data_IF_456662204277
#
_entry.id   IF_456662204277
#
_cell.length_a   1.000
_cell.length_b   1.000
_cell.length_c   1.000
_cell.angle_alpha   90.00
_cell.angle_beta   90.00
_cell.angle_gamma   90.00
#
_symmetry.space_group_name_H-M   'P 1'
#
loop_
_entity.id
_entity.type
_entity.pdbx_description
1 polymer ?
#
# COMPACT_ATOMS: atom_id res chain seq x y z
N UNK A 1 -9.90 -4.89 8.47
CA UNK A 1 -8.68 -6.29 8.80
C UNK A 1 -9.41 -7.01 7.77
N UNK A 2 -10.75 -7.92 7.51
CA UNK A 2 -10.55 -8.77 6.51
C UNK A 2 -9.57 -8.72 5.33
N UNK A 3 -9.76 -7.12 4.75
CA UNK A 3 -8.59 -7.29 3.40
C UNK A 3 -7.46 -7.78 3.14
N UNK A 4 -6.78 -7.70 5.01
CA UNK A 4 -5.12 -7.47 4.91
C UNK A 4 -5.19 -9.35 4.92
N UNK A 5 -5.96 -9.87 5.71
CA UNK A 5 -6.31 -11.40 6.22
C UNK A 5 -5.32 -12.18 5.44
N UNK A 6 -6.32 -11.86 3.91
CA UNK A 6 -6.04 -12.68 2.35
C UNK A 6 -4.73 -12.51 2.47
N UNK A 7 -4.36 -11.17 2.22
CA UNK A 7 -3.04 -11.06 1.42
C UNK A 7 -1.54 -11.14 2.26
N UNK A 8 -1.66 -10.37 3.65
CA UNK A 8 -0.55 -10.77 4.53
C UNK A 8 -0.96 -11.35 5.54
N UNK A 9 -1.56 -12.65 5.52
CA UNK A 9 -2.04 -13.14 6.62
C UNK A 9 -1.16 -13.49 8.01
N UNK A 10 0.28 -13.69 7.55
CA UNK A 10 1.26 -14.03 8.75
C UNK A 10 1.95 -12.53 9.47
N UNK A 11 2.01 -11.75 8.59
CA UNK A 11 2.63 -9.97 8.69
C UNK A 11 1.44 -9.08 9.64
N UNK A 12 -0.04 -9.63 9.65
CA UNK A 12 -0.75 -8.61 10.33
C UNK A 12 -0.30 -7.91 11.67
N UNK A 13 0.31 -8.72 12.48
CA UNK A 13 1.04 -8.01 13.83
C UNK A 13 2.19 -7.08 13.44
N UNK A 14 2.52 -6.96 12.26
CA UNK A 14 3.79 -5.86 11.72
C UNK A 14 2.98 -4.77 11.00
N UNK A 15 1.84 -5.36 10.29
CA UNK A 15 1.21 -4.07 9.90
C UNK A 15 0.53 -3.09 11.12
N UNK A 16 -0.14 -3.52 11.78
CA UNK A 16 -0.88 -3.09 13.31
C UNK A 16 0.51 -2.14 13.67
N UNK A 17 1.39 -2.84 14.11
CA UNK A 17 2.80 -2.11 14.36
C UNK A 17 3.38 -0.83 13.48
N UNK A 18 3.54 -0.86 12.25
CA UNK A 18 3.73 0.04 11.31
C UNK A 18 2.77 1.26 11.60
N UNK A 19 1.68 0.73 11.21
CA UNK A 19 0.33 1.87 11.28
C UNK A 19 0.41 2.53 12.30
N UNK A 20 0.89 2.12 13.51
CA UNK A 20 0.57 2.95 14.46
C UNK A 20 2.16 3.59 14.63
N UNK A 21 3.09 3.58 14.26
CA UNK A 21 4.37 4.31 13.98
C UNK A 21 4.83 5.25 12.89
N UNK A 22 4.05 5.13 11.51
CA UNK A 22 4.50 5.52 10.41
C UNK A 22 3.00 6.11 9.63
N UNK A 23 3.20 7.41 9.56
CA UNK A 23 1.61 8.27 9.29
C UNK A 23 1.55 8.11 7.60
N UNK A 24 2.42 7.55 6.71
CA UNK A 24 2.65 7.76 5.62
C UNK A 24 1.63 5.85 5.73
N UNK A 25 2.80 5.07 6.07
CA UNK A 25 2.12 4.06 6.08
C UNK A 25 1.17 3.84 6.69
N UNK A 26 0.53 4.01 7.51
CA UNK A 26 -1.17 4.05 8.13
C UNK A 26 -1.88 4.29 6.57
N UNK A 27 -1.42 5.77 6.06
CA UNK A 27 -2.01 6.20 4.40
C UNK A 27 -2.38 5.19 3.65
N UNK A 28 -1.30 4.37 3.42
CA UNK A 28 -0.96 3.74 2.25
C UNK A 28 -2.06 2.30 2.63
N UNK A 29 -2.15 1.90 4.31
CA UNK A 29 -3.18 0.80 4.42
C UNK A 29 -4.79 1.27 4.65
N UNK A 30 -5.00 2.13 4.45
CA UNK A 30 -6.27 2.87 4.52
C UNK A 30 -6.73 3.08 3.04
N UNK A 31 -5.92 3.45 2.01
CA UNK A 31 -6.05 3.59 0.57
C UNK A 31 -6.26 2.17 0.32
N UNK A 32 -5.57 1.09 0.58
CA UNK A 32 -5.99 -0.14 0.01
C UNK A 32 -7.11 -0.90 0.54
N UNK A 33 -7.42 -0.41 1.92
CA UNK A 33 -8.81 -1.12 2.67
C UNK A 33 -10.23 -0.14 1.86
N UNK A 34 -9.50 1.06 1.22
CA UNK A 34 -10.64 1.74 0.26
C UNK A 34 -10.82 1.47 -1.13
N UNK A 35 -9.81 1.06 -1.28
CA UNK A 35 -9.71 0.45 -2.79
C UNK A 35 -10.83 -1.33 -2.98
N UNK A 36 -10.27 -1.76 -2.18
CA UNK A 36 -10.67 -3.62 -1.25
C UNK A 36 -12.60 -3.15 -0.75
N UNK A 37 -12.97 -2.29 -0.73
CA UNK A 37 -14.08 -1.79 -0.60
C UNK A 37 -14.66 -1.50 -1.58
N UNK A 38 -14.42 -0.64 -2.42
CA UNK A 38 -14.72 -0.33 -3.34
C UNK A 38 -14.52 -0.84 -4.78
N UNK A 39 -13.81 -1.95 -4.74
CA UNK A 39 -13.91 -3.48 -5.60
C UNK A 39 -15.73 -3.51 -5.73
N UNK A 40 -16.06 -3.52 -7.35
CA UNK A 40 -17.49 -4.27 -7.68
C UNK A 40 -17.54 -5.40 -7.56
N UNK A 41 -18.37 -6.06 -6.94
CA UNK A 41 -18.66 -7.70 -7.21
C UNK A 41 -19.19 -8.02 -8.97
N UNK A 42 -19.05 -7.07 -9.42
CA UNK A 42 -19.16 -7.48 -11.25
C UNK A 42 -18.39 -7.28 -11.56
N UNK A 43 -17.71 -8.72 -12.37
CA UNK A 43 -16.41 -8.86 -12.94
C UNK A 43 -16.42 -8.22 -13.98
N UNK A 44 -17.36 -7.47 -14.72
CA UNK A 44 -17.77 -7.09 -16.28
C UNK A 44 -17.52 -5.48 -15.60
N UNK A 45 -17.13 -5.00 -14.67
CA UNK A 45 -17.02 -3.56 -14.39
C UNK A 45 -15.67 -2.69 -15.42
N UNK A 46 -15.79 -2.24 -16.12
CA UNK A 46 -14.21 -1.95 -16.88
C UNK A 46 -13.12 -1.28 -15.38
N UNK A 47 -14.10 -0.49 -14.89
CA UNK A 47 -12.91 0.05 -14.16
C UNK A 47 -12.39 -1.14 -12.97
N UNK A 48 -12.27 -2.12 -13.30
CA UNK A 48 -12.15 -3.07 -12.59
C UNK A 48 -10.84 -3.60 -12.61
N UNK A 49 -9.92 -3.28 -13.86
CA UNK A 49 -8.62 -3.52 -14.15
C UNK A 49 -7.52 -1.91 -13.80
N UNK A 50 -8.31 -0.76 -13.77
CA UNK A 50 -7.57 0.39 -13.16
C UNK A 50 -7.30 -0.11 -11.50
N UNK A 51 -8.85 -0.63 -10.98
CA UNK A 51 -8.63 -0.48 -9.59
C UNK A 51 -7.78 -1.90 -9.18
N UNK A 52 -7.44 -3.08 -10.03
CA UNK A 52 -6.80 -3.90 -9.60
C UNK A 52 -4.92 -3.58 -10.00
N UNK A 53 -5.00 -2.27 -10.98
CA UNK A 53 -3.82 -2.32 -10.86
C UNK A 53 -3.30 -1.07 -9.90
N UNK A 54 -4.23 -0.52 -9.05
CA UNK A 54 -3.63 0.96 -8.08
C UNK A 54 -3.67 -0.21 -6.86
N UNK A 55 -4.78 -1.10 -6.94
CA UNK A 55 -4.37 -2.33 -5.42
C UNK A 55 -3.24 -2.91 -5.71
N UNK A 56 -2.69 -3.09 -6.53
CA UNK A 56 -1.43 -4.49 -6.86
C UNK A 56 0.00 -3.12 -6.65
N UNK A 57 -0.39 -2.10 -7.21
CA UNK A 57 0.98 -1.28 -6.56
C UNK A 57 0.98 -0.84 -5.04
N UNK A 58 -0.27 -0.59 -4.28
CA UNK A 58 -0.51 -0.91 -3.13
C UNK A 58 0.18 -2.28 -1.88
N UNK A 59 -0.48 -3.31 -2.91
CA UNK A 59 0.07 -4.08 -2.18
C UNK A 59 1.76 -4.17 -2.07
N UNK A 60 2.61 -4.09 -3.16
CA UNK A 60 4.24 -3.96 -3.22
C UNK A 60 4.28 -2.95 -2.47
N UNK A 61 3.88 -1.50 -2.36
CA UNK A 61 4.54 -0.67 -1.37
C UNK A 61 4.33 -1.86 0.03
N UNK A 62 3.21 -1.88 0.51
CA UNK A 62 3.17 -2.57 1.86
C UNK A 62 3.87 -3.49 2.23
N UNK A 63 4.36 -4.78 0.87
CA UNK A 63 5.49 -5.66 1.07
C UNK A 63 6.90 -4.94 1.68
N UNK A 64 6.84 -3.91 0.44
CA UNK A 64 8.06 -3.05 0.32
C UNK A 64 8.43 -2.72 2.27
N UNK A 65 7.66 -2.18 2.73
CA UNK A 65 7.40 -1.61 4.62
C UNK A 65 7.28 -2.89 5.11
N UNK A 66 6.73 -4.11 5.10
CA UNK A 66 7.34 -5.48 5.76
C UNK A 66 8.49 -5.67 5.57
N UNK A 67 9.36 -5.94 4.39
CA UNK A 67 10.66 -6.41 4.33
C UNK A 67 10.49 -7.75 3.68
N UNK A 68 11.86 -7.95 3.11
CA UNK A 68 12.15 -9.81 3.20
C UNK A 68 12.09 -9.99 4.63
N UNK A 69 11.52 -11.38 4.81
CA UNK A 69 11.68 -12.01 6.39
C UNK A 69 12.58 -12.38 6.85
N UNK A 70 13.86 -11.26 6.85
CA UNK A 70 15.25 -11.60 7.48
C UNK A 70 15.68 -9.81 7.88
N UNK A 71 15.68 -9.15 7.32
CA UNK A 71 16.02 -8.19 7.42
C UNK A 71 15.60 -7.05 8.24
N UNK A 72 15.71 -6.76 9.48
CA UNK A 72 15.13 -5.76 10.34
C UNK A 72 16.52 -5.03 10.57
N UNK A 73 16.71 -4.16 9.96
CA UNK A 73 17.23 -2.77 10.06
C UNK A 73 16.91 -1.46 9.21
N UNK A 74 16.11 -0.51 10.02
CA UNK A 74 16.25 0.99 9.46
C UNK A 74 16.20 1.31 7.71
N UNK A 75 15.05 1.46 7.57
CA UNK A 75 15.26 3.13 6.98
C UNK A 75 14.24 2.99 6.05
N UNK A 76 13.03 3.50 6.35
CA UNK A 76 11.39 4.13 5.97
C UNK A 76 12.09 4.72 4.03
N UNK A 77 11.86 4.04 2.79
CA UNK A 77 11.83 4.79 1.64
C UNK A 77 11.44 6.32 2.11
N UNK A 78 12.18 7.24 1.97
CA UNK A 78 12.09 8.76 1.90
C UNK A 78 11.31 8.66 0.48
N UNK A 79 9.97 9.37 0.87
CA UNK A 79 9.10 9.35 -0.40
C UNK A 79 10.43 10.46 -1.34
N UNK A 80 10.56 9.91 -2.99
CA UNK A 80 11.32 10.78 -3.60
C UNK A 80 9.96 11.52 -4.58
N UNK A 81 10.19 12.94 -3.60
CA UNK A 81 9.79 14.19 -3.65
C UNK A 81 9.80 14.44 -5.18
N UNK A 82 8.63 14.51 -5.77
CA UNK A 82 8.43 14.80 -7.28
C UNK A 82 8.40 15.84 -7.72
N UNK A 83 9.18 16.58 -7.72
CA UNK A 83 9.03 17.91 -7.87
C UNK A 83 10.38 18.52 -8.64
N UNK A 84 10.04 19.10 -10.11
CA UNK A 84 11.13 19.88 -10.77
C UNK A 84 10.19 19.61 -12.08
N UNK A 85 9.19 20.73 -11.76
CA UNK A 85 8.56 21.43 -12.74
C UNK A 85 9.11 23.50 -12.46
N UNK A 86 10.06 23.64 -13.42
CA UNK A 86 10.28 24.87 -13.60
C UNK A 86 11.35 25.46 -14.98
N UNK A 87 10.29 25.76 -15.80
CA UNK A 87 11.03 26.16 -16.73
C UNK A 87 11.55 27.43 -16.79
N UNK A 88 12.40 27.67 -17.51
CA UNK A 88 12.68 29.27 -17.67
C UNK A 88 14.19 29.31 -18.59
N UNK A 89 14.73 29.55 -19.45
CA UNK A 89 15.27 31.17 -19.41
C UNK A 89 15.30 30.78 -21.38
#
# INVERSE_FOLDING_TARGET
MNSFKHSFGDHLEQICRLRSKDAVFAEICRDYETLMELMPLDANDPTIADVNESLAGLEQEIWSYLGPPGDRTSEAPSTLHHANHRQGH
#
